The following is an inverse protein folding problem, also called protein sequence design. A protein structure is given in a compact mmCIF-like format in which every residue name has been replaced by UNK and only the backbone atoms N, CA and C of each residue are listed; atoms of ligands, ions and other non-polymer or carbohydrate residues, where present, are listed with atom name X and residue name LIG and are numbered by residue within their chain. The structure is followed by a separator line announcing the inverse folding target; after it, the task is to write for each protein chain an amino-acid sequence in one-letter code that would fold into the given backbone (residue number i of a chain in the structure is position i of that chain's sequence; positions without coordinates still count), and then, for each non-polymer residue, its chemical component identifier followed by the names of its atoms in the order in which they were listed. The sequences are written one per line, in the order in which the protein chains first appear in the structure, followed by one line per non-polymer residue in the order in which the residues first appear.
data_IF_764987296407
#
_entry.id   IF_764987296407
#
_cell.length_a   1.000
_cell.length_b   1.000
_cell.length_c   1.000
_cell.angle_alpha   90.00
_cell.angle_beta   90.00
_cell.angle_gamma   90.00
#
_symmetry.space_group_name_H-M   'P 1'
#
loop_
_entity.id
_entity.type
_entity.pdbx_description
1 polymer ?
#
# COMPACT_ATOMS: atom_id res chain seq x y z
N UNK A 1 -18.47 -2.13 12.26
CA UNK A 1 -18.01 -2.93 11.22
C UNK A 1 -18.28 -1.90 9.99
N UNK A 2 -17.26 -1.11 9.09
CA UNK A 2 -17.53 -0.59 8.07
C UNK A 2 -17.81 -0.89 6.83
N UNK A 3 -19.46 -0.69 6.23
CA UNK A 3 -19.48 -1.46 5.06
C UNK A 3 -18.69 -1.05 3.85
N UNK A 4 -17.58 -0.78 4.02
CA UNK A 4 -16.62 -0.42 2.70
C UNK A 4 -15.40 -1.34 2.95
N UNK A 5 -15.56 -1.88 3.65
CA UNK A 5 -14.73 -3.48 4.18
C UNK A 5 -15.48 -4.84 3.21
N UNK A 6 -16.90 -4.82 3.36
CA UNK A 6 -17.62 -5.68 2.50
C UNK A 6 -17.51 -5.55 0.88
N UNK A 7 -17.45 -4.68 0.58
CA UNK A 7 -17.80 -4.71 -0.91
C UNK A 7 -16.68 -4.65 -1.70
N UNK A 8 -15.46 -4.53 -1.20
CA UNK A 8 -13.76 -4.40 -1.87
C UNK A 8 -13.40 -6.20 -1.82
N UNK A 9 -13.93 -6.93 -0.97
CA UNK A 9 -13.78 -8.55 -0.96
C UNK A 9 -14.67 -9.11 -1.41
N UNK A 10 -16.13 -8.98 -1.87
CA UNK A 10 -16.54 -9.78 -2.69
C UNK A 10 -15.66 -9.78 -4.60
N UNK A 11 -15.39 -8.41 -4.85
CA UNK A 11 -14.68 -8.73 -5.73
C UNK A 11 -13.65 -8.74 -6.33
N UNK A 12 -12.56 -9.06 -5.27
CA UNK A 12 -11.41 -9.70 -5.59
C UNK A 12 -11.77 -11.27 -5.28
N UNK A 13 -12.52 -11.66 -5.32
CA UNK A 13 -12.69 -13.61 -5.19
C UNK A 13 -12.57 -13.63 -6.64
N UNK A 14 -13.35 -12.51 -7.70
CA UNK A 14 -13.70 -12.84 -9.21
C UNK A 14 -12.65 -12.17 -9.86
N UNK A 15 -11.84 -11.88 -9.59
CA UNK A 15 -10.45 -11.10 -10.29
C UNK A 15 -9.52 -12.53 -10.33
N UNK A 16 -8.91 -12.38 -11.53
CA UNK A 16 -7.60 -13.32 -11.81
C UNK A 16 -6.34 -13.61 -10.42
N UNK A 17 -5.80 -14.52 -10.52
CA UNK A 17 -4.72 -14.70 -9.71
C UNK A 17 -3.79 -13.65 -9.52
N UNK A 18 -3.25 -13.11 -10.71
CA UNK A 18 -2.37 -12.05 -10.79
C UNK A 18 -3.22 -10.81 -9.69
N UNK A 19 -4.06 -9.83 -10.32
CA UNK A 19 -4.85 -9.39 -9.98
C UNK A 19 -4.96 -9.45 -8.14
N UNK A 20 -5.55 -10.49 -7.80
CA UNK A 20 -5.26 -11.54 -6.30
C UNK A 20 -3.63 -11.06 -6.08
N UNK A 21 -2.58 -11.40 -6.57
CA UNK A 21 -1.25 -10.81 -5.93
C UNK A 21 -0.86 -9.29 -6.31
N UNK A 22 -1.07 -8.79 -7.19
CA UNK A 22 -0.96 -7.59 -6.99
C UNK A 22 -1.40 -6.55 -5.83
N UNK A 23 -2.61 -6.91 -5.67
CA UNK A 23 -3.63 -6.76 -4.44
C UNK A 23 -2.94 -6.97 -3.12
N UNK A 24 -2.60 -7.79 -2.91
CA UNK A 24 -1.54 -8.66 -1.62
C UNK A 24 -0.59 -8.12 -1.60
N UNK A 25 -0.22 -8.12 -2.54
CA UNK A 25 1.30 -7.25 -2.62
C UNK A 25 1.06 -6.02 -2.02
N UNK A 26 0.84 -5.36 -2.51
CA UNK A 26 0.41 -3.88 -2.23
C UNK A 26 0.00 -3.45 -0.75
N UNK A 27 -1.06 -4.28 -0.34
CA UNK A 27 -1.43 -4.45 0.92
C UNK A 27 -0.44 -4.48 2.23
N UNK A 28 0.42 -5.81 1.71
CA UNK A 28 1.75 -5.79 2.65
C UNK A 28 2.77 -4.83 2.50
N UNK A 29 2.93 -4.30 1.33
CA UNK A 29 3.79 -3.27 1.23
C UNK A 29 3.77 -1.78 2.03
N UNK A 30 2.19 -1.66 2.31
CA UNK A 30 1.55 -0.37 2.64
C UNK A 30 1.90 -0.56 4.38
N UNK A 31 1.67 -1.87 5.10
CA UNK A 31 1.61 -2.02 6.35
C UNK A 31 3.08 -2.21 6.38
N UNK A 32 4.27 -2.87 5.85
CA UNK A 32 5.51 -2.46 6.23
C UNK A 32 5.85 -1.06 6.36
N UNK A 33 5.68 -0.23 4.85
CA UNK A 33 5.57 0.82 5.07
C UNK A 33 4.98 1.80 6.38
N UNK A 34 4.16 1.95 6.43
CA UNK A 34 3.57 2.55 8.02
C UNK A 34 4.12 1.46 9.06
N UNK A 35 4.67 0.32 9.15
CA UNK A 35 5.44 -0.01 10.21
C UNK A 35 6.70 0.67 10.58
N UNK A 36 7.56 1.07 9.18
CA UNK A 36 9.12 1.24 9.39
C UNK A 36 8.56 2.94 9.75
N UNK A 37 7.83 3.52 9.23
CA UNK A 37 7.48 5.04 9.94
C UNK A 37 7.17 4.65 11.49
N UNK A 38 6.63 3.81 11.72
CA UNK A 38 5.95 4.02 13.33
C UNK A 38 7.13 4.04 14.51
N UNK A 39 8.15 2.66 13.88
CA UNK A 39 9.26 2.51 14.18
C UNK A 39 10.57 3.23 14.24
N UNK A 40 10.40 4.52 13.39
CA UNK A 40 11.47 5.37 13.24
C UNK A 40 12.37 5.09 12.10
N UNK A 41 12.57 4.32 11.21
CA UNK A 41 13.04 3.36 10.56
C UNK A 41 13.07 3.81 8.82
N UNK A 42 14.24 3.79 8.44
CA UNK A 42 14.39 4.91 7.01
C UNK A 42 13.90 3.31 6.17
N UNK A 43 13.26 3.94 5.05
CA UNK A 43 13.41 2.27 3.64
C UNK A 43 14.22 2.91 2.50
N UNK A 44 15.10 1.94 1.69
CA UNK A 44 15.68 1.87 0.51
C UNK A 44 14.56 1.67 -0.30
N UNK A 45 14.49 2.32 -1.61
CA UNK A 45 13.56 1.57 -2.71
C UNK A 45 14.69 1.68 -3.86
N UNK A 46 14.90 0.77 -4.70
CA UNK A 46 15.52 1.00 -5.79
C UNK A 46 14.65 1.19 -6.72
N UNK A 47 15.33 2.61 -7.75
CA UNK A 47 14.52 3.10 -8.99
C UNK A 47 15.71 3.09 -9.74
N UNK A 48 15.34 3.00 -11.32
CA UNK A 48 16.01 2.75 -12.78
C UNK A 48 17.38 2.78 -12.16
N UNK A 49 18.02 1.43 -11.13
CA UNK A 49 19.43 1.93 -11.22
C UNK A 49 19.96 2.51 -10.34
N UNK A 50 19.37 2.60 -9.00
CA UNK A 50 19.80 3.83 -7.78
C UNK A 50 18.79 3.60 -6.69
N UNK A 51 19.34 3.67 -5.87
CA UNK A 51 19.01 3.33 -4.73
C UNK A 51 18.52 4.78 -3.97
N UNK A 52 17.27 4.69 -3.47
CA UNK A 52 16.91 6.03 -2.76
C UNK A 52 16.40 5.78 -0.93
N UNK A 53 16.65 6.39 -0.81
CA UNK A 53 16.54 6.27 0.78
C UNK A 53 15.78 7.12 1.35
N UNK A 54 14.76 6.81 1.77
CA UNK A 54 13.37 7.59 2.30
C UNK A 54 13.49 7.28 3.67
N UNK A 55 13.62 8.46 4.17
CA UNK A 55 14.19 8.55 5.77
C UNK A 55 12.40 8.93 6.31
N UNK A 56 12.00 8.06 7.56
CA UNK A 56 10.49 8.32 7.84
C UNK A 56 9.69 9.32 8.28
N UNK A 57 10.68 10.61 8.37
CA UNK A 57 10.12 11.75 8.51
C UNK A 57 8.98 12.02 6.72
N UNK A 58 10.24 11.44 5.91
CA UNK A 58 9.34 11.62 4.50
C UNK A 58 7.77 10.71 3.88
N UNK A 59 8.08 9.72 4.83
CA UNK A 59 6.79 8.52 4.27
C UNK A 59 5.64 9.35 4.69
N UNK A 60 4.79 9.73 3.19
CA UNK A 60 3.55 9.78 3.18
C UNK A 60 2.82 8.50 3.46
N UNK A 61 2.25 8.39 4.11
CA UNK A 61 0.72 7.80 4.40
C UNK A 61 -0.40 7.44 4.05
N UNK A 62 -0.68 7.24 2.38
CA UNK A 62 -1.49 7.83 1.71
C UNK A 62 -2.89 6.94 2.48
N UNK A 63 -3.08 7.83 3.56
CA UNK A 63 -4.58 7.49 4.28
C UNK A 63 -5.75 7.31 3.03
N UNK A 64 -5.84 5.96 2.45
CA UNK A 64 -7.08 5.63 1.70
C UNK A 64 -7.04 7.40 0.42
N UNK A 65 -6.63 6.60 -1.10
CA UNK A 65 -7.42 7.33 -1.87
C UNK A 65 -9.10 7.81 -1.84
N UNK A 66 -8.99 9.57 -1.79
CA UNK A 66 -10.36 9.81 -2.10
C UNK A 66 -10.22 9.29 -3.58
N UNK A 67 -11.36 8.91 -3.89
CA UNK A 67 -11.64 8.55 -5.42
C UNK A 67 -12.40 10.07 -5.35
N UNK A 68 -11.96 11.03 -6.05
CA UNK A 68 -12.23 12.31 -6.84
C UNK A 68 -13.40 11.53 -8.21
N UNK A 69 -14.72 10.82 -7.52
CA UNK A 69 -15.53 11.16 -8.45
C UNK A 69 -15.43 12.23 -9.48
N UNK A 70 -14.73 11.90 -10.88
CA UNK A 70 -15.58 13.24 -11.64
C UNK A 70 -16.49 12.27 -12.50
#
# INVERSE_FOLDING_TARGET
MSAGKKMIDKNIKKLPIERKAEIALKKAVAQAIAEHKRQGHSIAVWDKGKVNIIPPEKITIATTIERKRN
#
